data_IF_118343399386
#
_entry.id   IF_118343399386
#
_cell.length_a   1.000
_cell.length_b   1.000
_cell.length_c   1.000
_cell.angle_alpha   90.00
_cell.angle_beta   90.00
_cell.angle_gamma   90.00
#
_symmetry.space_group_name_H-M   'P 1'
#
loop_
_entity.id
_entity.type
_entity.pdbx_description
1 polymer ?
#
# COMPACT_ATOMS: atom_id res chain seq x y z
N UNK A 1 -8.78 16.95 7.82
CA UNK A 1 -7.80 16.31 6.81
C UNK A 1 -7.71 14.91 7.88
N UNK A 2 -7.83 13.48 6.96
CA UNK A 2 -7.89 12.61 7.69
C UNK A 2 -8.03 11.13 6.50
N UNK A 3 -9.01 10.25 6.33
CA UNK A 3 -9.71 9.12 5.66
C UNK A 3 -9.61 10.17 3.99
N UNK A 4 -9.19 9.72 3.57
CA UNK A 4 -9.15 9.80 1.78
C UNK A 4 -9.89 9.09 0.92
N UNK A 5 -10.02 7.68 1.37
CA UNK A 5 -10.52 6.68 0.62
C UNK A 5 -11.32 5.94 0.73
N UNK A 6 -12.03 4.99 0.27
CA UNK A 6 -12.88 4.37 0.55
C UNK A 6 -11.80 2.65 -0.12
N UNK A 7 -11.70 1.61 0.67
CA UNK A 7 -10.74 0.96 0.28
C UNK A 7 -11.01 -0.44 0.26
N UNK A 8 -11.28 -0.54 -1.53
CA UNK A 8 -12.01 -2.40 -1.96
C UNK A 8 -13.73 -1.16 -1.60
N UNK A 9 -14.10 -1.95 -2.80
CA UNK A 9 -15.65 -1.57 -3.10
C UNK A 9 -16.63 -2.58 -3.30
N UNK A 10 -15.95 -4.06 -3.12
CA UNK A 10 -16.55 -5.40 -3.15
C UNK A 10 -17.01 -5.54 -1.71
N UNK A 11 -18.14 -5.93 -1.22
CA UNK A 11 -18.30 -6.02 0.45
C UNK A 11 -18.15 -5.22 1.15
N UNK A 12 -17.77 -3.78 0.93
CA UNK A 12 -17.33 -2.82 1.52
C UNK A 12 -18.54 -1.58 2.27
N UNK A 13 -18.73 -2.25 3.21
CA UNK A 13 -19.97 -1.41 3.81
C UNK A 13 -20.18 0.62 3.76
N UNK A 14 -18.56 0.61 3.58
CA UNK A 14 -18.54 2.26 3.65
C UNK A 14 -18.99 2.46 1.61
N UNK A 15 -18.85 1.92 1.43
CA UNK A 15 -18.83 2.32 -0.02
C UNK A 15 -20.61 2.01 -0.47
N UNK A 16 -20.75 0.58 0.26
CA UNK A 16 -22.68 1.06 0.19
C UNK A 16 -23.22 2.03 0.85
N UNK A 17 -23.00 2.64 1.62
CA UNK A 17 -23.24 3.83 2.70
C UNK A 17 -23.22 4.85 1.53
N UNK A 18 -22.37 4.95 1.13
CA UNK A 18 -22.01 6.20 -0.04
C UNK A 18 -22.38 5.73 -0.80
N UNK A 19 -22.69 4.97 -1.76
CA UNK A 19 -24.11 4.45 -2.79
C UNK A 19 -25.39 4.69 -2.21
N UNK A 20 -25.95 4.39 -1.43
CA UNK A 20 -27.07 4.98 -1.44
C UNK A 20 -27.49 6.67 -0.34
N UNK A 21 -26.87 7.03 -0.08
CA UNK A 21 -26.67 8.44 0.10
C UNK A 21 -26.40 9.18 -1.21
N UNK A 22 -26.09 8.66 -2.09
CA UNK A 22 -26.07 9.31 -3.96
C UNK A 22 -24.52 10.11 -3.54
N UNK A 23 -23.52 9.55 -3.06
CA UNK A 23 -22.06 10.28 -2.14
C UNK A 23 -20.90 10.36 -3.57
N UNK A 24 -21.35 9.39 -4.44
CA UNK A 24 -20.35 8.58 -5.23
C UNK A 24 -21.56 8.23 -6.56
N UNK A 25 -20.19 8.77 -7.60
CA UNK A 25 -21.21 8.67 -9.02
C UNK A 25 -20.55 6.94 -9.67
N UNK A 26 -21.20 6.27 -9.95
CA UNK A 26 -20.69 4.76 -10.45
C UNK A 26 -20.50 5.09 -11.87
N UNK A 27 -20.70 6.38 -12.59
CA UNK A 27 -20.79 6.40 -14.02
C UNK A 27 -18.95 7.27 -13.94
N UNK A 28 -18.55 7.59 -13.00
CA UNK A 28 -16.81 8.56 -12.68
C UNK A 28 -16.00 7.45 -13.16
N UNK A 29 -15.24 7.94 -14.28
CA UNK A 29 -14.44 7.18 -14.71
C UNK A 29 -13.07 8.18 -14.65
N UNK A 30 -12.40 7.77 -13.55
CA UNK A 30 -11.23 8.03 -12.71
C UNK A 30 -10.15 8.84 -13.58
N UNK A 31 -9.52 10.20 -14.03
CA UNK A 31 -8.50 10.72 -15.40
C UNK A 31 -7.38 9.33 -15.26
N UNK A 32 -6.98 9.54 -16.04
CA UNK A 32 -5.77 8.19 -16.47
C UNK A 32 -5.05 9.93 -15.61
N UNK A 33 -3.90 8.65 -15.03
CA UNK A 33 -2.41 9.78 -14.52
C UNK A 33 -1.60 9.12 -14.55
N UNK A 34 -0.47 9.23 -14.90
CA UNK A 34 0.62 8.96 -14.86
C UNK A 34 1.38 9.56 -13.83
N UNK A 35 2.05 8.05 -13.38
CA UNK A 35 3.18 8.26 -12.25
C UNK A 35 4.46 7.83 -13.02
N UNK A 36 5.49 8.76 -12.43
CA UNK A 36 6.84 8.74 -12.98
C UNK A 36 8.11 8.26 -11.68
N UNK A 37 8.65 7.82 -11.99
CA UNK A 37 10.04 7.53 -10.93
C UNK A 37 10.95 8.32 -11.51
N UNK A 38 11.29 9.51 -10.29
CA UNK A 38 12.22 10.31 -11.33
C UNK A 38 13.58 10.06 -9.67
N UNK A 39 14.81 10.76 -10.26
CA UNK A 39 15.69 10.88 -9.75
C UNK A 39 15.96 12.53 -8.61
N UNK A 40 16.61 12.33 -7.81
CA UNK A 40 17.14 13.68 -7.24
C UNK A 40 17.23 14.67 -8.00
N UNK A 41 17.42 14.50 -9.34
CA UNK A 41 18.55 15.39 -10.55
C UNK A 41 17.27 15.43 -11.04
N UNK A 42 16.34 14.91 -11.31
CA UNK A 42 15.09 15.11 -12.18
C UNK A 42 14.95 14.15 -13.49
N UNK A 43 15.82 13.18 -13.57
CA UNK A 43 16.14 12.21 -14.97
C UNK A 43 15.02 11.22 -14.18
N UNK A 44 14.47 10.76 -15.46
CA UNK A 44 13.19 9.39 -15.11
C UNK A 44 14.13 8.28 -15.16
N UNK A 45 13.68 7.95 -14.10
CA UNK A 45 13.83 6.20 -14.17
C UNK A 45 13.23 5.39 -15.39
N UNK A 46 13.98 4.18 -16.04
CA UNK A 46 13.50 3.70 -17.41
C UNK A 46 11.98 2.69 -16.71
N UNK A 47 11.22 2.89 -17.42
CA UNK A 47 9.86 2.16 -16.63
C UNK A 47 10.40 0.54 -16.55
N UNK A 48 10.81 -0.07 -17.33
CA UNK A 48 10.86 -1.36 -17.54
C UNK A 48 11.75 -1.84 -16.21
N UNK A 49 13.02 -0.95 -15.48
CA UNK A 49 13.75 -1.25 -14.19
C UNK A 49 12.95 -0.72 -12.74
N UNK A 50 11.70 0.04 -13.33
CA UNK A 50 10.78 0.15 -11.73
C UNK A 50 9.66 -0.68 -12.16
N UNK A 51 9.13 -1.06 -13.43
CA UNK A 51 8.27 -2.25 -12.96
C UNK A 51 8.93 -3.37 -12.50
N UNK A 52 10.12 -3.71 -12.86
CA UNK A 52 10.89 -5.47 -12.98
C UNK A 52 10.93 -5.07 -11.14
N UNK A 53 11.66 -4.06 -10.23
CA UNK A 53 11.54 -3.68 -8.77
C UNK A 53 10.16 -3.37 -7.98
N UNK A 54 9.15 -2.72 -8.67
CA UNK A 54 8.27 -3.26 -7.94
C UNK A 54 7.42 -4.80 -8.05
N UNK A 55 7.80 -5.25 -9.30
CA UNK A 55 6.92 -7.03 -9.70
C UNK A 55 7.62 -7.52 -8.29
N UNK A 56 9.22 -7.30 -7.92
CA UNK A 56 10.56 -8.44 -6.77
C UNK A 56 9.78 -7.42 -5.45
N UNK A 57 9.47 -6.20 -5.13
CA UNK A 57 9.04 -6.00 -4.00
C UNK A 57 7.55 -6.70 -3.64
N UNK A 58 6.73 -6.16 -4.40
CA UNK A 58 5.37 -6.87 -4.21
C UNK A 58 5.31 -8.38 -3.69
N UNK A 59 6.54 -8.79 -4.63
CA UNK A 59 6.73 -10.36 -4.08
C UNK A 59 7.33 -10.81 -2.50
N UNK A 60 8.08 -9.45 -2.59
CA UNK A 60 8.91 -9.49 -1.02
C UNK A 60 7.46 -9.66 0.12
N UNK A 61 6.89 -8.90 -0.28
CA UNK A 61 5.89 -8.31 0.63
C UNK A 61 5.15 -9.80 0.78
N UNK A 62 4.40 -9.99 -0.62
CA UNK A 62 3.37 -11.66 0.03
C UNK A 62 3.93 -12.48 0.52
N UNK A 63 5.27 -12.69 0.50
CA UNK A 63 5.99 -13.50 1.20
C UNK A 63 6.14 -12.98 2.82
N UNK A 64 5.97 -12.20 3.27
CA UNK A 64 6.05 -11.72 4.37
C UNK A 64 4.10 -11.91 5.27
N UNK A 65 3.15 -12.10 4.45
CA UNK A 65 1.94 -12.34 4.33
C UNK A 65 1.74 -13.50 4.61
N UNK A 66 2.62 -14.45 3.90
CA UNK A 66 2.05 -16.05 3.88
C UNK A 66 2.65 -16.51 5.36
N UNK A 67 3.78 -15.68 6.12
CA UNK A 67 3.93 -16.67 7.38
C UNK A 67 2.71 -16.71 8.53
N UNK A 68 1.66 -15.44 8.42
CA UNK A 68 0.17 -15.67 8.88
C UNK A 68 -0.44 -16.76 8.64
N UNK A 69 -1.02 -16.71 6.91
CA UNK A 69 -1.71 -17.68 6.52
C UNK A 69 -1.23 -19.34 6.31
N UNK A 70 0.14 -19.33 6.63
CA UNK A 70 1.06 -20.92 6.40
C UNK A 70 1.26 -20.78 7.60
N UNK A 71 1.44 -20.84 8.42
CA UNK A 71 1.77 -20.47 10.09
C UNK A 71 3.63 -20.74 9.50
N UNK A 72 3.74 -20.21 8.88
CA UNK A 72 6.11 -20.95 8.66
C UNK A 72 6.38 -20.12 10.11
N UNK A 73 7.71 -20.86 10.03
CA UNK A 73 8.60 -20.00 10.72
C UNK A 73 9.19 -18.95 10.16
N UNK A 74 9.30 -18.02 10.82
CA UNK A 74 10.08 -16.48 10.29
C UNK A 74 11.77 -17.19 10.28
N UNK A 75 12.86 -16.56 9.21
CA UNK A 75 14.68 -17.38 9.40
C UNK A 75 14.65 -16.62 11.07
N UNK A 76 15.80 -17.61 11.43
CA UNK A 76 16.39 -16.77 12.71
C UNK A 76 17.03 -15.86 12.84
N UNK A 77 16.50 -14.87 14.30
CA UNK A 77 16.74 -13.29 14.35
C UNK A 77 15.81 -12.63 13.45
N UNK A 78 14.83 -12.92 12.75
CA UNK A 78 14.04 -11.88 11.67
C UNK A 78 12.26 -12.01 12.30
N UNK A 79 12.42 -10.96 12.72
CA UNK A 79 10.48 -11.24 13.29
C UNK A 79 9.58 -9.72 12.83
N UNK A 80 10.61 -8.91 11.91
CA UNK A 80 9.86 -8.02 11.56
C UNK A 80 9.68 -8.08 10.22
N UNK A 81 8.82 -7.18 9.86
CA UNK A 81 9.13 -7.03 8.19
C UNK A 81 10.10 -6.22 7.37
N UNK A 82 10.39 -5.71 8.42
CA UNK A 82 11.73 -4.65 7.59
C UNK A 82 12.65 -5.11 7.14
N UNK A 83 13.18 -6.06 8.43
CA UNK A 83 14.43 -6.97 8.19
C UNK A 83 14.39 -8.21 7.22
N UNK A 84 12.76 -8.20 7.35
CA UNK A 84 12.60 -9.29 5.79
C UNK A 84 12.75 -8.82 4.94
N UNK A 85 12.45 -7.77 4.46
CA UNK A 85 12.56 -7.14 3.52
C UNK A 85 13.79 -6.68 3.00
N UNK A 86 14.73 -6.29 4.07
CA UNK A 86 16.41 -5.96 3.51
C UNK A 86 17.08 -7.05 3.38
N UNK A 87 16.39 -8.25 4.03
CA UNK A 87 17.28 -9.48 3.73
C UNK A 87 16.75 -9.85 2.12
N UNK A 88 15.66 -9.89 1.31
CA UNK A 88 15.36 -10.07 0.19
C UNK A 88 15.76 -9.04 -0.94
N UNK A 89 15.93 -7.89 -0.54
CA UNK A 89 16.40 -6.69 -1.13
C UNK A 89 18.04 -6.95 -1.53
N UNK A 90 18.42 -7.58 -0.16
CA UNK A 90 20.20 -7.70 -0.30
C UNK A 90 20.16 -9.19 -1.69
N UNK A 91 19.62 -10.11 -1.29
CA UNK A 91 19.82 -11.58 -2.01
C UNK A 91 19.55 -11.30 -3.17
N UNK A 92 18.77 -9.80 -3.55
CA UNK A 92 18.01 -9.66 -4.75
C UNK A 92 19.29 -8.89 -6.06
N UNK A 93 19.84 -7.82 -5.25
CA UNK A 93 21.10 -6.98 -5.15
C UNK A 93 21.97 -7.89 -5.37
N UNK A 94 22.40 -8.68 -4.98
CA UNK A 94 23.70 -9.77 -4.97
C UNK A 94 24.16 -10.02 -6.21
N UNK A 95 23.15 -10.45 -7.27
CA UNK A 95 22.65 -11.26 -8.52
C UNK A 95 23.52 -9.88 -9.64
N UNK A 96 23.56 -8.91 -9.28
CA UNK A 96 23.47 -7.50 -10.08
C UNK A 96 24.74 -6.96 -9.92
N UNK A 97 25.31 -7.34 -11.20
CA UNK A 97 26.90 -6.82 -11.07
C UNK A 97 26.86 -5.71 -11.47
N UNK A 98 26.44 -4.68 -11.97
CA UNK A 98 26.52 -3.24 -12.46
C UNK A 98 26.17 -2.46 -11.08
N UNK A 99 27.49 -1.66 -10.65
CA UNK A 99 27.28 -0.92 -9.32
C UNK A 99 26.22 -0.07 -9.68
N UNK A 100 26.14 1.03 -10.64
CA UNK A 100 25.10 2.22 -11.15
C UNK A 100 23.59 1.44 -11.32
N UNK A 101 23.14 0.59 -11.82
CA UNK A 101 22.31 -0.33 -11.70
C UNK A 101 21.31 -0.89 -10.05
N UNK A 102 22.58 -1.29 -9.61
CA UNK A 102 22.10 -1.77 -8.47
C UNK A 102 22.06 -0.44 -7.36
N UNK A 103 22.88 0.67 -7.23
CA UNK A 103 22.37 1.82 -6.93
C UNK A 103 20.91 2.55 -6.93
N UNK A 104 20.82 2.11 -8.39
CA UNK A 104 19.21 2.97 -8.56
C UNK A 104 18.34 1.99 -8.08
N UNK A 105 18.03 0.40 -8.45
CA UNK A 105 17.69 -0.32 -7.78
C UNK A 105 17.09 -0.16 -6.50
N UNK A 106 18.41 0.15 -5.42
CA UNK A 106 18.26 0.06 -4.14
C UNK A 106 17.68 1.33 -3.84
N UNK A 107 18.00 2.51 -4.73
CA UNK A 107 16.97 3.34 -4.48
C UNK A 107 15.50 3.27 -4.50
N UNK A 108 15.08 2.57 -5.71
CA UNK A 108 13.89 2.34 -5.90
C UNK A 108 13.23 1.24 -4.39
N UNK A 109 13.71 0.62 -4.21
CA UNK A 109 13.47 -0.12 -3.17
C UNK A 109 13.39 0.07 -1.58
N UNK A 110 14.00 1.08 -1.26
CA UNK A 110 14.54 2.18 -0.29
C UNK A 110 12.81 3.49 -0.21
N UNK A 111 12.76 3.97 -1.52
CA UNK A 111 11.64 4.43 -2.17
C UNK A 111 10.16 4.25 -1.70
N UNK A 112 10.14 2.18 -2.21
CA UNK A 112 8.83 1.74 -1.96
C UNK A 112 8.88 0.95 -0.61
N UNK A 113 9.35 1.30 -0.16
CA UNK A 113 9.74 0.80 1.85
C UNK A 113 9.21 2.03 2.62
N UNK A 114 9.40 2.87 2.03
CA UNK A 114 9.28 4.58 3.03
C UNK A 114 7.42 4.23 2.40
N UNK A 115 6.99 4.49 1.39
CA UNK A 115 5.83 4.12 0.66
C UNK A 115 5.49 3.07 1.87
N UNK A 116 5.58 1.99 2.05
CA UNK A 116 4.79 1.03 2.69
C UNK A 116 4.60 1.46 4.37
N UNK A 117 5.49 2.48 4.67
CA UNK A 117 5.16 2.96 6.24
C UNK A 117 4.14 3.92 5.92
N UNK A 118 3.90 4.75 4.98
CA UNK A 118 2.45 5.24 5.02
C UNK A 118 1.49 4.61 4.88
N UNK A 119 1.67 3.41 4.30
CA UNK A 119 0.65 2.34 4.03
C UNK A 119 0.15 1.96 5.51
N UNK A 120 1.02 1.06 6.40
CA UNK A 120 1.04 0.52 7.21
C UNK A 120 1.01 1.70 8.23
N UNK A 121 0.89 2.98 8.33
CA UNK A 121 1.20 3.92 9.33
C UNK A 121 1.83 3.49 10.41
N UNK A 122 3.21 3.27 9.82
CA UNK A 122 4.35 3.38 11.19
C UNK A 122 5.19 4.42 10.57
N UNK A 123 6.86 4.35 11.87
CA UNK A 123 7.79 5.50 10.98
C UNK A 123 8.68 4.43 10.39
N UNK A 124 8.93 3.10 10.35
CA UNK A 124 9.72 2.49 10.25
C UNK A 124 9.13 1.16 10.20
N UNK A 125 9.13 0.00 8.94
CA UNK A 125 9.07 -1.18 8.90
C UNK A 125 9.35 -2.07 10.26
N UNK A 126 10.34 -1.63 10.34
CA UNK A 126 10.96 -2.76 11.35
C UNK A 126 10.02 -2.63 12.70
N UNK A 127 9.38 -1.93 13.11
CA UNK A 127 8.30 -1.90 14.02
C UNK A 127 6.83 -2.77 13.66
N UNK A 128 7.17 -3.58 12.30
CA UNK A 128 5.52 -4.08 12.01
C UNK A 128 6.24 -5.94 12.18
N UNK A 129 5.30 -6.72 13.23
CA UNK A 129 5.54 -7.96 13.10
C UNK A 129 5.33 -8.62 11.97
N UNK A 130 5.98 -9.39 11.55
CA UNK A 130 6.04 -10.49 10.05
C UNK A 130 5.05 -11.30 10.11
N UNK A 131 5.10 -12.07 11.27
CA UNK A 131 3.80 -12.98 11.89
C UNK A 131 2.43 -12.95 11.94
N UNK A 132 2.49 -11.63 12.39
CA UNK A 132 0.94 -10.59 12.26
C UNK A 132 0.29 -9.73 10.84
N UNK A 133 1.13 -9.63 9.74
CA UNK A 133 1.24 -8.65 8.89
C UNK A 133 -0.41 -9.21 7.81
N UNK A 134 -0.41 -11.06 7.31
CA UNK A 134 -1.25 -11.25 6.71
C UNK A 134 -2.32 -11.39 7.34
N UNK A 135 -2.37 -11.01 8.83
CA UNK A 135 -3.78 -11.16 9.35
C UNK A 135 -4.72 -9.59 9.02
N UNK A 136 -4.05 -8.47 8.38
CA UNK A 136 -4.87 -7.34 7.38
C UNK A 136 -5.60 -7.52 6.32
N UNK A 137 -7.00 -7.78 6.06
CA UNK A 137 -7.67 -7.91 4.85
C UNK A 137 -8.17 -7.01 3.77
N UNK A 138 -7.23 -6.96 3.04
CA UNK A 138 -7.23 -5.94 1.73
C UNK A 138 -8.73 -6.63 0.82
N UNK A 139 -10.18 -5.90 0.73
CA UNK A 139 -10.31 -5.39 0.17
C UNK A 139 -10.62 -5.22 -1.31
N UNK A 140 -11.57 -6.05 -2.02
CA UNK A 140 -11.18 -6.13 -3.79
C UNK A 140 -12.41 -5.04 -4.35
N UNK A 141 -11.83 -4.30 -5.45
CA UNK A 141 -12.83 -3.69 -6.53
C UNK A 141 -12.08 -2.15 -6.40
N UNK A 142 -11.12 -1.56 -6.20
CA UNK A 142 -10.05 -0.61 -5.87
C UNK A 142 -10.45 -0.08 -4.94
N UNK A 143 -9.80 1.48 -5.31
CA UNK A 143 -9.93 2.58 -4.46
C UNK A 143 -11.08 3.63 -4.55
N UNK A 144 -11.50 4.50 -4.21
CA UNK A 144 -12.66 5.32 -4.63
C UNK A 144 -12.23 6.57 -3.63
N UNK A 145 -12.38 7.96 -4.33
CA UNK A 145 -12.51 8.83 -3.38
C UNK A 145 -13.56 9.98 -3.46
N UNK A 146 -14.45 10.20 -2.52
CA UNK A 146 -15.23 10.73 -2.42
C UNK A 146 -15.33 12.22 -3.05
N UNK A 147 -16.15 12.81 -3.93
CA UNK A 147 -15.96 14.56 -4.49
C UNK A 147 -15.98 15.38 -3.57
N UNK A 148 -17.49 14.98 -2.95
CA UNK A 148 -17.41 15.96 -1.13
C UNK A 148 -16.48 15.78 -0.11
N UNK A 149 -15.12 14.76 -0.06
CA UNK A 149 -14.79 14.03 0.79
C UNK A 149 -15.40 13.48 2.16
N UNK A 150 -14.69 13.20 2.63
CA UNK A 150 -15.16 11.68 3.89
C UNK A 150 -15.93 12.15 4.95
N UNK A 151 -16.09 13.46 5.28
CA UNK A 151 -17.15 13.97 5.81
C UNK A 151 -18.79 14.23 5.43
N UNK A 152 -18.61 14.13 4.09
CA UNK A 152 -20.07 13.62 3.56
C UNK A 152 -20.62 12.23 3.89
N UNK A 153 -19.38 11.35 4.45
CA UNK A 153 -19.96 10.13 5.12
C UNK A 153 -20.73 10.36 6.58
N UNK A 154 -19.86 10.54 7.10
CA UNK A 154 -20.09 11.19 8.45
C UNK A 154 -21.44 12.18 8.82
N UNK A 155 -22.02 12.70 7.70
CA UNK A 155 -23.09 13.67 8.11
C UNK A 155 -24.24 12.80 7.11
N UNK A 156 -24.15 12.14 6.67
CA UNK A 156 -25.08 10.89 6.02
C UNK A 156 -25.52 9.71 7.14
N UNK A 157 -24.73 9.69 7.98
CA UNK A 157 -25.04 8.54 9.18
C UNK A 157 -25.32 9.41 10.50
N UNK A 158 -25.15 10.78 10.89
CA UNK A 158 -25.46 11.59 11.16
C UNK A 158 -27.11 12.18 11.81
N UNK A 159 -27.55 11.84 9.85
CA UNK A 159 -29.34 12.22 9.69
C UNK A 159 -30.18 11.13 10.62
N UNK A 160 -29.87 10.19 10.48
CA UNK A 160 -29.69 8.95 11.45
C UNK A 160 -30.26 8.98 12.57
N UNK A 161 -29.59 9.74 13.18
CA UNK A 161 -28.82 10.05 14.75
C UNK A 161 -30.13 10.94 15.28
N UNK A 162 -31.12 10.85 15.99
CA UNK A 162 -32.14 11.70 17.19
C UNK A 162 -31.58 12.58 18.14
N UNK A 163 -32.35 13.99 17.65
CA UNK A 163 -31.61 15.22 18.60
C UNK A 163 -31.54 14.54 19.87
N UNK A 164 -30.72 15.04 20.80
CA UNK A 164 -30.61 14.73 22.33
C UNK A 164 -31.82 15.29 22.99
N UNK A 165 -32.60 14.66 23.68
CA UNK A 165 -33.69 15.33 24.61
C UNK A 165 -33.28 16.25 25.80
#
# INVERSE_FOLDING_TARGET
MGANYIHGILGNPMYELALNHGLIDITHTPKDHQVLAVMEDGSQIPFLMLQEVYEAYTCFLRRCEEYFLSQFLPPEGISNVGDHIKLEVALYLDRINDNKEKHIKQLIFDSLLKRETCITGCNDMNEVNLIELGSYIELQGGNIVLPGGYSSVLQAVALDIPPEK
#
